data_IF_393570016611
#
_entry.id   IF_393570016611
#
_cell.length_a   1.000
_cell.length_b   1.000
_cell.length_c   1.000
_cell.angle_alpha   90.00
_cell.angle_beta   90.00
_cell.angle_gamma   90.00
#
_symmetry.space_group_name_H-M   'P 1'
#
loop_
_entity.id
_entity.type
_entity.pdbx_description
1 polymer ?
#
# COMPACT_ATOMS: atom_id res chain seq x y z
N UNK A 1 6.89 -4.56 2.56
CA UNK A 1 7.08 -5.35 3.92
C UNK A 1 8.20 -6.15 3.89
N UNK A 2 8.39 -6.80 2.58
CA UNK A 2 9.73 -7.90 3.02
C UNK A 2 10.82 -7.23 3.59
N UNK A 3 11.19 -6.02 2.72
CA UNK A 3 11.91 -5.59 3.24
C UNK A 3 12.19 -4.93 4.25
N UNK A 4 11.24 -4.35 5.07
CA UNK A 4 11.66 -3.86 6.64
C UNK A 4 11.39 -5.06 7.26
N UNK A 5 10.92 -6.38 6.82
CA UNK A 5 10.55 -7.36 8.21
C UNK A 5 12.35 -7.99 7.83
N UNK A 6 13.14 -8.11 6.92
CA UNK A 6 14.11 -8.91 6.49
C UNK A 6 15.23 -8.25 6.90
N UNK A 7 15.26 -6.86 6.64
CA UNK A 7 16.72 -5.87 7.49
C UNK A 7 16.22 -5.58 8.86
N UNK A 8 14.84 -5.73 9.45
CA UNK A 8 14.94 -5.95 10.91
C UNK A 8 15.23 -7.55 11.74
N UNK A 9 15.18 -8.20 11.09
CA UNK A 9 15.37 -9.73 11.18
C UNK A 9 16.52 -9.93 11.61
N UNK A 10 17.64 -9.15 10.64
CA UNK A 10 18.82 -9.45 10.99
C UNK A 10 19.62 -8.24 12.32
N UNK A 11 18.58 -7.43 12.65
CA UNK A 11 18.67 -5.96 13.67
C UNK A 11 18.29 -7.07 15.54
N UNK A 12 17.15 -7.99 15.19
CA UNK A 12 16.64 -8.32 16.18
C UNK A 12 17.74 -10.25 16.50
N UNK A 13 18.24 -10.32 15.49
CA UNK A 13 19.25 -11.81 15.56
C UNK A 13 20.47 -11.43 16.84
N UNK A 14 20.42 -10.15 16.86
CA UNK A 14 21.69 -9.72 17.72
C UNK A 14 21.02 -9.47 19.94
N UNK A 15 19.65 -9.15 20.06
CA UNK A 15 18.88 -9.02 20.97
C UNK A 15 18.48 -9.59 22.07
N UNK A 16 18.08 -10.90 21.70
CA UNK A 16 17.01 -12.01 22.71
C UNK A 16 17.26 -13.44 21.96
N UNK A 17 17.25 -14.35 22.68
CA UNK A 17 17.06 -15.80 21.82
C UNK A 17 15.72 -15.95 22.55
N UNK A 18 14.74 -15.44 23.47
CA UNK A 18 12.95 -15.56 23.24
C UNK A 18 12.45 -14.56 21.88
N UNK A 19 13.19 -13.77 21.66
CA UNK A 19 12.85 -12.94 20.39
C UNK A 19 12.66 -13.71 19.71
N UNK A 20 13.97 -14.64 19.44
CA UNK A 20 14.18 -14.88 17.93
C UNK A 20 13.28 -16.45 17.62
N UNK A 21 12.63 -16.93 18.52
CA UNK A 21 11.76 -18.20 18.75
C UNK A 21 10.45 -17.50 18.42
N UNK A 22 10.26 -16.41 19.22
CA UNK A 22 9.14 -16.25 18.94
C UNK A 22 8.52 -15.12 17.36
N UNK A 23 9.98 -14.48 16.93
CA UNK A 23 10.02 -13.76 15.46
C UNK A 23 9.72 -15.02 14.47
N UNK A 24 10.41 -16.21 14.67
CA UNK A 24 10.44 -17.47 13.45
C UNK A 24 8.61 -17.99 13.70
N UNK A 25 7.85 -17.92 14.63
CA UNK A 25 6.66 -17.80 15.22
C UNK A 25 5.74 -17.38 14.33
N UNK A 26 6.10 -15.64 14.04
CA UNK A 26 5.56 -14.89 14.05
C UNK A 26 5.29 -14.29 12.65
N UNK A 27 7.03 -14.83 11.72
CA UNK A 27 6.82 -14.36 10.42
C UNK A 27 5.88 -14.89 9.42
N UNK A 28 5.72 -16.01 9.70
CA UNK A 28 4.58 -17.00 8.62
C UNK A 28 3.55 -16.75 8.60
N UNK A 29 3.01 -16.23 9.84
CA UNK A 29 1.39 -15.39 9.94
C UNK A 29 1.51 -14.33 9.32
N UNK A 30 2.02 -13.06 9.68
CA UNK A 30 2.68 -11.71 9.15
C UNK A 30 2.48 -11.86 7.31
N UNK A 31 3.26 -13.05 6.68
CA UNK A 31 3.47 -13.09 5.64
C UNK A 31 2.06 -13.36 4.87
N UNK A 32 1.59 -14.43 5.95
CA UNK A 32 0.35 -14.76 5.14
C UNK A 32 -0.80 -14.29 4.95
N UNK A 33 -0.87 -13.39 6.15
CA UNK A 33 -2.11 -12.23 6.24
C UNK A 33 -1.52 -11.18 5.59
N UNK A 34 0.02 -10.82 4.90
CA UNK A 34 0.33 -9.86 3.85
C UNK A 34 -0.09 -10.20 2.61
N UNK A 35 -0.14 -11.36 2.33
CA UNK A 35 -0.09 -12.22 0.86
C UNK A 35 -1.03 -12.26 0.26
N UNK A 36 -2.11 -12.15 1.91
CA UNK A 36 -3.86 -12.48 1.65
C UNK A 36 -4.48 -10.90 1.73
N UNK A 37 -3.91 -9.71 2.30
CA UNK A 37 -4.99 -8.58 2.40
C UNK A 37 -3.87 -7.34 1.57
N UNK A 38 -3.15 -7.92 0.67
CA UNK A 38 -1.52 -6.89 0.05
C UNK A 38 -1.44 -7.21 -1.14
N UNK A 39 -1.18 -8.25 -1.37
CA UNK A 39 -0.66 -8.69 -2.69
C UNK A 39 -1.81 -7.85 -3.84
N UNK A 40 -3.27 -8.24 -3.93
CA UNK A 40 -4.16 -6.99 -5.09
C UNK A 40 -3.81 -5.87 -4.72
N UNK A 41 -2.97 -5.35 -4.01
CA UNK A 41 -3.11 -3.75 -4.12
C UNK A 41 -1.46 -2.73 -4.65
N UNK A 42 -0.49 -4.04 -4.91
CA UNK A 42 0.56 -3.12 -5.38
C UNK A 42 0.36 -3.34 -6.76
N UNK A 43 -0.37 -3.35 -7.77
CA UNK A 43 -0.80 -2.99 -9.10
C UNK A 43 -1.02 -1.60 -9.03
N UNK A 44 -1.79 -0.64 -8.16
CA UNK A 44 -2.30 0.62 -8.39
C UNK A 44 -2.00 1.66 -7.56
N UNK A 45 -0.88 1.53 -6.75
CA UNK A 45 0.27 2.33 -5.76
C UNK A 45 0.20 3.82 -7.08
N UNK A 46 0.87 3.70 -8.30
CA UNK A 46 1.55 4.31 -8.82
C UNK A 46 0.61 5.22 -10.16
N UNK A 47 -0.54 4.70 -9.90
CA UNK A 47 -1.38 5.97 -11.00
C UNK A 47 -2.39 7.16 -10.06
N UNK A 48 -2.49 7.02 -8.79
CA UNK A 48 -3.05 7.77 -8.19
C UNK A 48 -2.68 9.08 -7.42
N UNK A 49 -1.38 8.84 -7.17
CA UNK A 49 -0.42 10.31 -6.58
C UNK A 49 0.38 10.54 -7.98
N UNK A 50 -0.37 10.97 -8.60
CA UNK A 50 0.16 11.76 -10.05
C UNK A 50 1.60 12.91 -9.11
N UNK A 51 2.63 13.06 -8.82
CA UNK A 51 3.92 13.41 -8.41
C UNK A 51 5.11 12.94 -7.60
N UNK A 52 4.66 11.28 -7.66
CA UNK A 52 6.43 10.61 -7.44
C UNK A 52 7.04 10.35 -8.61
N UNK A 53 8.01 11.73 -8.77
CA UNK A 53 8.88 10.96 -10.09
C UNK A 53 9.67 10.12 -9.96
N UNK A 54 9.84 8.78 -10.56
CA UNK A 54 10.57 7.66 -10.41
C UNK A 54 11.39 8.88 -11.97
N UNK A 55 13.00 8.53 -11.04
CA UNK A 55 13.68 9.03 -11.63
C UNK A 55 14.46 8.23 -12.80
N UNK A 56 14.23 8.03 -14.43
CA UNK A 56 14.91 7.67 -14.95
C UNK A 56 16.22 7.70 -15.37
N UNK A 57 17.45 6.58 -14.84
CA UNK A 57 18.60 6.79 -15.14
C UNK A 57 18.74 5.73 -16.71
N UNK A 58 18.91 6.66 -17.87
CA UNK A 58 19.30 6.45 -19.21
C UNK A 58 19.88 7.58 -19.89
N UNK A 59 21.15 6.97 -20.61
CA UNK A 59 22.14 8.38 -21.23
C UNK A 59 21.71 9.57 -22.40
N UNK A 60 21.12 10.60 -21.87
CA UNK A 60 20.64 11.74 -22.87
C UNK A 60 21.40 11.28 -24.20
N UNK A 61 20.44 11.43 -24.78
CA UNK A 61 20.80 10.99 -27.05
C UNK A 61 20.16 12.79 -27.49
N UNK A 62 20.89 13.97 -26.98
CA UNK A 62 19.91 14.53 -28.17
C UNK A 62 19.87 14.36 -29.37
N UNK A 63 18.11 14.47 -29.43
CA UNK A 63 17.85 14.22 -30.91
C UNK A 63 17.26 15.51 -31.66
N UNK A 64 18.28 16.64 -32.72
CA UNK A 64 18.52 17.67 -33.18
C UNK A 64 16.89 17.64 -34.22
N UNK A 65 16.77 18.61 -34.25
CA UNK A 65 15.95 19.66 -36.03
C UNK A 65 14.46 18.77 -36.37
N UNK A 66 13.43 19.52 -35.90
CA UNK A 66 12.32 19.89 -36.82
C UNK A 66 12.54 20.71 -38.52
N UNK A 67 12.21 20.54 -39.54
CA UNK A 67 11.79 21.43 -40.68
C UNK A 67 10.86 22.09 -40.56
N UNK A 68 10.93 23.29 -40.97
CA UNK A 68 10.03 24.55 -41.06
C UNK A 68 8.53 23.78 -42.09
N UNK A 69 7.68 24.48 -42.00
CA UNK A 69 6.32 24.71 -42.69
C UNK A 69 5.68 25.71 -42.41
N UNK A 70 5.75 26.86 -43.65
CA UNK A 70 4.75 28.06 -43.65
C UNK A 70 4.15 28.18 -44.55
N UNK A 71 2.98 28.52 -44.17
CA UNK A 71 1.70 29.68 -44.93
C UNK A 71 0.25 29.53 -44.05
N UNK A 72 0.17 29.93 -43.43
CA UNK A 72 -0.86 31.39 -43.96
C UNK A 72 -1.81 31.38 -44.84
N UNK A 73 -3.32 31.71 -44.33
CA UNK A 73 -4.03 32.46 -44.61
C UNK A 73 -5.45 32.43 -43.97
N UNK A 74 -6.00 33.75 -44.00
CA UNK A 74 -7.27 34.31 -42.92
C UNK A 74 -8.72 34.31 -43.77
N UNK A 75 -9.81 34.51 -43.18
CA UNK A 75 -10.99 35.18 -43.34
C UNK A 75 -12.38 34.09 -42.80
N UNK A 76 -12.88 34.40 -42.61
CA UNK A 76 -14.06 35.63 -42.10
C UNK A 76 -15.28 35.06 -42.40
N UNK A 77 -16.31 34.90 -41.04
CA UNK A 77 -17.50 35.16 -40.70
C UNK A 77 -18.67 34.96 -41.78
N UNK A 78 -19.46 34.17 -40.90
CA UNK A 78 -21.16 34.11 -40.66
C UNK A 78 -21.94 33.44 -42.12
N UNK A 79 -22.70 32.83 -41.92
CA UNK A 79 -24.48 32.85 -41.95
C UNK A 79 -24.80 31.58 -41.15
N UNK A 80 -25.90 32.48 -40.73
CA UNK A 80 -27.11 31.64 -39.92
C UNK A 80 -27.83 29.99 -40.15
N UNK A 81 -28.37 29.57 -38.94
CA UNK A 81 -29.07 28.50 -38.33
C UNK A 81 -29.70 27.67 -39.52
N UNK A 82 -29.66 26.59 -39.51
CA UNK A 82 -31.08 25.71 -39.63
C UNK A 82 -30.76 24.33 -38.56
N UNK A 83 -31.97 25.02 -37.31
CA UNK A 83 -32.06 23.70 -36.49
C UNK A 83 -33.13 22.40 -36.97
N UNK A 84 -32.53 21.30 -36.32
CA UNK A 84 -33.34 20.02 -36.59
C UNK A 84 -32.83 19.04 -37.26
N UNK A 85 -32.42 17.70 -36.68
CA UNK A 85 -32.58 16.32 -36.98
C UNK A 85 -30.71 16.05 -37.50
N UNK A 86 -29.84 15.88 -37.19
CA UNK A 86 -28.97 14.68 -36.93
C UNK A 86 -29.33 13.80 -35.86
N UNK A 87 -29.69 12.70 -35.55
CA UNK A 87 -29.60 12.17 -34.60
C UNK A 87 -27.99 11.50 -34.45
N UNK A 88 -27.63 11.64 -33.77
CA UNK A 88 -25.95 10.93 -33.19
C UNK A 88 -26.09 9.80 -33.18
N UNK A 89 -26.41 9.26 -33.99
CA UNK A 89 -25.89 7.85 -34.10
C UNK A 89 -23.70 7.54 -33.84
N UNK A 90 -24.07 7.72 -32.13
CA UNK A 90 -22.59 7.30 -31.57
C UNK A 90 -22.05 5.70 -32.05
N UNK A 91 -21.72 5.89 -33.13
CA UNK A 91 -20.38 4.45 -33.15
C UNK A 91 -19.74 4.67 -32.30
N UNK A 92 -19.66 3.70 -31.87
CA UNK A 92 -19.08 3.05 -30.42
C UNK A 92 -17.94 3.28 -30.70
N UNK A 93 -17.00 4.11 -30.91
CA UNK A 93 -15.59 4.57 -30.95
C UNK A 93 -15.10 3.92 -29.70
N UNK A 94 -14.25 2.72 -30.00
CA UNK A 94 -13.36 2.77 -29.28
C UNK A 94 -11.98 3.64 -28.45
N UNK A 95 -12.71 3.94 -27.12
CA UNK A 95 -11.78 4.31 -26.29
C UNK A 95 -10.97 4.15 -25.62
N UNK A 96 -9.79 3.84 -26.36
CA UNK A 96 -8.59 4.00 -26.15
C UNK A 96 -8.09 4.85 -24.73
N UNK A 97 -8.38 3.95 -23.95
CA UNK A 97 -7.92 4.72 -22.45
C UNK A 97 -6.31 5.05 -22.74
N UNK A 98 -6.11 6.32 -21.99
CA UNK A 98 -4.53 7.36 -22.32
C UNK A 98 -3.84 6.19 -22.06
N UNK A 99 -2.82 5.77 -22.57
CA UNK A 99 -1.85 5.04 -21.70
C UNK A 99 -1.66 5.51 -20.40
N UNK A 100 -1.73 3.82 -19.53
CA UNK A 100 -1.42 3.87 -18.24
C UNK A 100 0.42 3.77 -18.50
N UNK A 101 0.75 5.06 -17.92
CA UNK A 101 2.46 5.07 -17.54
C UNK A 101 2.77 4.04 -16.57
N UNK A 102 3.17 2.73 -17.84
CA UNK A 102 3.30 1.52 -16.56
C UNK A 102 4.73 2.01 -15.62
N UNK A 103 5.08 1.61 -14.62
CA UNK A 103 5.92 2.13 -13.59
C UNK A 103 6.78 0.51 -13.69
N UNK A 104 8.14 0.55 -13.58
CA UNK A 104 8.96 -0.48 -13.38
C UNK A 104 8.69 -1.04 -11.91
N UNK A 105 8.14 -0.45 -11.23
CA UNK A 105 7.65 -0.71 -9.61
C UNK A 105 6.26 -1.45 -9.87
N UNK A 106 5.27 -1.30 -10.71
CA UNK A 106 3.97 -2.52 -11.04
C UNK A 106 4.25 -3.43 -11.46
N UNK A 107 5.42 -3.95 -12.23
CA UNK A 107 5.97 -5.26 -12.31
C UNK A 107 6.59 -5.46 -11.26
N UNK A 108 5.85 -6.20 -10.08
CA UNK A 108 6.58 -6.52 -9.18
C UNK A 108 8.16 -7.52 -9.33
N UNK A 109 7.32 -8.35 -10.66
CA UNK A 109 8.23 -9.65 -10.88
C UNK A 109 9.59 -8.64 -11.54
N UNK A 110 9.74 -8.13 -12.24
CA UNK A 110 11.03 -7.35 -13.24
C UNK A 110 11.62 -6.55 -11.54
N UNK A 111 10.56 -5.74 -11.24
CA UNK A 111 11.60 -4.64 -10.26
C UNK A 111 12.46 -5.48 -9.00
N UNK A 112 12.30 -6.99 -8.70
CA UNK A 112 13.01 -7.64 -8.01
C UNK A 112 13.59 -8.99 -8.61
N UNK A 113 13.52 -9.10 -9.77
CA UNK A 113 13.90 -10.12 -10.29
C UNK A 113 16.10 -10.12 -10.08
N UNK A 114 16.10 -8.78 -10.03
CA UNK A 114 17.66 -9.11 -9.68
C UNK A 114 18.41 -9.53 -8.20
N UNK A 115 17.31 -9.76 -7.74
CA UNK A 115 17.02 -10.81 -6.08
C UNK A 115 17.92 -12.30 -6.61
N UNK A 116 16.89 -12.68 -7.76
CA UNK A 116 17.07 -14.33 -8.09
C UNK A 116 18.28 -14.70 -7.31
N UNK A 117 18.32 -15.64 -6.97
CA UNK A 117 19.35 -16.60 -6.82
C UNK A 117 20.52 -16.11 -5.68
N UNK A 118 20.14 -14.96 -5.10
CA UNK A 118 21.19 -14.15 -4.27
C UNK A 118 20.41 -14.43 -2.94
N UNK A 119 21.79 -14.67 -1.97
CA UNK A 119 21.39 -14.95 -0.45
C UNK A 119 22.33 -14.58 0.30
N UNK A 120 21.45 -14.73 1.90
CA UNK A 120 22.40 -13.77 2.67
C UNK A 120 22.92 -12.08 2.91
N UNK A 121 24.02 -11.84 2.85
CA UNK A 121 24.13 -10.50 2.65
C UNK A 121 24.80 -10.14 1.41
N UNK A 122 24.64 -10.76 0.43
CA UNK A 122 24.31 -10.04 -0.88
C UNK A 122 23.36 -9.90 -1.49
N UNK A 123 22.49 -10.85 -1.18
CA UNK A 123 20.76 -10.36 -1.07
C UNK A 123 20.25 -9.17 -0.56
N UNK A 124 20.67 -8.98 0.51
CA UNK A 124 20.47 -7.80 1.60
C UNK A 124 20.97 -6.67 1.28
N UNK A 125 22.28 -6.47 0.64
CA UNK A 125 22.74 -5.14 0.01
C UNK A 125 22.23 -5.06 -1.06
N UNK A 126 21.95 -5.93 -2.08
CA UNK A 126 21.36 -6.02 -3.35
C UNK A 126 19.88 -5.28 -3.25
N UNK A 127 18.75 -6.00 -2.35
CA UNK A 127 17.67 -5.70 -1.68
C UNK A 127 18.05 -4.04 -1.11
N UNK A 128 18.51 -3.72 -0.37
CA UNK A 128 18.98 -2.43 -0.04
C UNK A 128 18.98 -1.59 -0.94
N UNK A 129 20.14 -1.87 -2.02
CA UNK A 129 20.25 -1.17 -3.20
C UNK A 129 18.96 -0.72 -4.21
N UNK A 130 18.36 -1.50 -4.10
CA UNK A 130 17.12 -1.09 -4.78
C UNK A 130 16.19 -0.15 -4.21
N UNK A 131 15.24 -0.66 -3.06
CA UNK A 131 14.87 0.04 -2.06
C UNK A 131 15.06 1.70 -1.55
N UNK A 132 17.02 1.79 -1.70
CA UNK A 132 17.60 2.94 -0.64
C UNK A 132 16.76 4.12 -1.95
N UNK A 133 16.56 4.05 -2.73
CA UNK A 133 15.90 5.07 -3.33
C UNK A 133 14.63 5.48 -3.33
N UNK A 134 13.66 4.99 -2.28
CA UNK A 134 12.36 5.31 -2.06
C UNK A 134 12.37 6.87 -1.26
N UNK A 135 11.06 7.13 -1.65
CA UNK A 135 10.65 8.49 -1.00
C UNK A 135 9.90 8.14 0.50
N UNK A 136 10.21 8.68 1.50
CA UNK A 136 9.32 9.43 3.01
C UNK A 136 8.52 10.43 2.60
N UNK A 137 7.28 10.29 3.00
CA UNK A 137 6.41 10.80 3.35
C UNK A 137 6.47 11.47 4.83
N UNK A 138 5.53 12.89 5.23
CA UNK A 138 5.95 13.07 6.15
C UNK A 138 4.28 12.50 6.87
N UNK A 139 4.22 12.71 8.56
CA UNK A 139 3.65 11.23 9.18
C UNK A 139 2.16 12.19 8.88
N UNK A 140 1.70 12.92 8.51
CA UNK A 140 0.65 13.79 8.51
C UNK A 140 -0.05 13.45 7.08
N UNK A 141 0.42 13.25 5.95
CA UNK A 141 0.52 12.72 4.93
C UNK A 141 0.11 11.26 4.93
N UNK A 142 0.18 10.59 5.72
CA UNK A 142 0.00 8.94 5.66
C UNK A 142 -1.75 8.90 5.93
N UNK A 143 -2.66 9.93 6.26
CA UNK A 143 -3.76 9.47 6.43
C UNK A 143 -4.09 9.51 4.96
N UNK A 144 -3.71 10.60 4.39
CA UNK A 144 -4.54 10.75 2.82
C UNK A 144 -3.88 9.53 2.14
N UNK A 145 -2.60 8.92 2.36
CA UNK A 145 -1.93 7.96 1.54
C UNK A 145 -2.75 6.47 1.78
N UNK A 146 -3.33 6.34 2.96
CA UNK A 146 -4.14 5.49 3.55
C UNK A 146 -5.37 5.42 2.76
N UNK A 147 -5.77 6.73 2.75
CA UNK A 147 -7.36 6.73 2.41
C UNK A 147 -7.69 6.23 0.57
N UNK A 148 -6.10 6.24 0.00
CA UNK A 148 -6.28 5.82 -1.07
C UNK A 148 -6.22 4.43 -1.46
N UNK A 149 -4.69 3.62 -0.50
CA UNK A 149 -4.38 2.72 -0.53
C UNK A 149 -5.28 1.44 0.01
N UNK A 150 -6.21 1.95 0.99
CA UNK A 150 -6.95 1.00 1.60
C UNK A 150 -8.24 1.50 0.85
N UNK A 151 -8.53 2.43 -0.12
CA UNK A 151 -10.03 2.62 -0.48
C UNK A 151 -10.77 1.39 -0.83
N UNK A 152 -12.00 1.52 -0.14
CA UNK A 152 -13.17 0.27 -1.06
C UNK A 152 -13.39 0.03 -2.23
N UNK A 153 -13.03 1.06 -3.20
CA UNK A 153 -12.55 1.38 -4.58
C UNK A 153 -11.52 1.32 -4.93
N UNK A 154 -10.70 0.24 -5.79
CA UNK A 154 -9.45 0.24 -5.66
C UNK A 154 -9.25 1.13 -7.22
N UNK A 155 -10.22 0.86 -7.83
CA UNK A 155 -10.00 1.79 -9.85
C UNK A 155 -10.07 3.31 -9.44
N UNK A 156 -11.49 3.20 -8.50
CA UNK A 156 -11.69 5.02 -7.90
C UNK A 156 -11.52 5.05 -6.30
N UNK A 157 -10.34 5.18 -6.02
CA UNK A 157 -9.68 5.40 -4.66
C UNK A 157 -10.33 6.99 -4.23
N UNK A 158 -10.21 7.95 -5.04
CA UNK A 158 -10.58 9.06 -4.65
C UNK A 158 -12.26 9.37 -4.59
N UNK A 159 -12.64 8.64 -5.49
CA UNK A 159 -14.70 8.81 -5.43
C UNK A 159 -15.23 8.03 -4.43
N UNK A 160 -14.35 7.44 -3.98
CA UNK A 160 -15.23 6.64 -2.70
C UNK A 160 -14.94 7.23 -1.45
N UNK A 161 -15.90 7.46 -0.29
CA UNK A 161 -15.44 8.18 0.64
C UNK A 161 -15.69 6.99 2.09
N UNK A 162 -14.88 5.59 1.80
CA UNK A 162 -14.56 4.76 2.95
C UNK A 162 -13.63 4.39 2.56
N UNK A 163 -12.68 3.47 3.57
CA UNK A 163 -11.62 2.57 3.52
C UNK A 163 -12.03 1.59 4.65
N UNK A 164 -11.26 0.26 4.01
CA UNK A 164 -11.46 -0.71 4.74
C UNK A 164 -10.10 -0.97 5.68
N UNK A 165 -10.81 -1.68 7.08
CA UNK A 165 -9.76 -1.60 8.13
C UNK A 165 -9.27 -2.96 8.43
N UNK A 166 -8.30 -3.21 8.58
CA UNK A 166 -7.54 -4.39 8.36
C UNK A 166 -7.63 -5.65 9.49
N UNK A 167 -8.72 -5.14 10.43
CA UNK A 167 -8.87 -6.24 11.04
C UNK A 167 -10.51 -6.44 11.80
N UNK A 168 -11.08 -5.19 11.34
CA UNK A 168 -12.52 -4.86 10.72
C UNK A 168 -13.21 -5.63 10.29
N UNK A 169 -12.06 -5.54 8.94
CA UNK A 169 -13.12 -5.79 7.81
C UNK A 169 -13.99 -5.18 7.32
N UNK A 170 -14.43 -4.06 7.74
CA UNK A 170 -15.64 -3.00 7.76
C UNK A 170 -15.33 -1.91 6.69
N UNK A 171 -16.01 -1.00 6.03
CA UNK A 171 -15.88 -0.13 5.67
C UNK A 171 -16.41 1.14 6.30
N UNK A 172 -15.40 2.09 6.38
CA UNK A 172 -15.56 3.14 7.52
C UNK A 172 -15.22 4.43 6.77
N UNK A 173 -16.05 5.66 7.31
CA UNK A 173 -15.90 6.81 6.44
C UNK A 173 -13.94 7.54 6.45
N UNK A 174 -13.39 7.82 5.39
CA UNK A 174 -12.15 8.57 6.10
C UNK A 174 -12.23 9.82 6.41
N UNK A 175 -13.32 10.24 6.54
CA UNK A 175 -13.58 11.51 7.83
C UNK A 175 -13.42 11.33 8.98
N UNK A 176 -13.15 9.87 9.41
CA UNK A 176 -12.90 9.12 10.92
C UNK A 176 -11.69 9.25 11.49
N UNK A 177 -10.48 9.22 9.96
CA UNK A 177 -9.54 8.97 10.20
C UNK A 177 -9.11 10.25 11.70
N UNK A 178 -8.03 9.34 12.83
CA UNK A 178 -7.72 10.00 13.86
C UNK A 178 -9.09 10.35 15.02
N UNK A 179 -9.94 10.05 14.98
CA UNK A 179 -11.18 10.00 15.83
C UNK A 179 -11.22 8.64 16.84
N UNK A 180 -11.79 9.44 18.11
CA UNK A 180 -12.17 8.27 19.01
C UNK A 180 -13.12 7.20 18.36
N UNK A 181 -13.97 7.55 17.48
CA UNK A 181 -14.92 6.41 17.28
C UNK A 181 -14.97 6.08 15.58
N UNK A 182 -13.34 6.43 15.20
CA UNK A 182 -12.80 6.24 13.93
C UNK A 182 -11.76 4.90 13.97
N UNK A 183 -10.68 5.57 12.79
CA UNK A 183 -9.55 4.29 12.70
C UNK A 183 -8.71 4.84 12.88
N UNK A 184 -7.32 4.48 13.52
CA UNK A 184 -6.08 5.12 13.44
C UNK A 184 -5.09 4.12 12.09
N UNK A 185 -3.96 4.80 12.33
CA UNK A 185 -3.11 3.81 11.76
C UNK A 185 -2.52 3.25 12.31
N UNK A 186 -2.24 1.76 12.28
CA UNK A 186 -2.11 0.55 12.44
C UNK A 186 -0.58 -0.02 11.89
N UNK A 187 0.08 -0.36 12.74
CA UNK A 187 1.57 -0.88 12.40
C UNK A 187 1.69 -2.32 12.25
N UNK A 188 1.47 -2.91 10.85
CA UNK A 188 1.53 -4.59 11.27
C UNK A 188 2.98 -5.07 11.98
N UNK A 189 3.88 -4.28 11.96
CA UNK A 189 5.18 -4.80 12.59
C UNK A 189 4.87 -3.60 13.75
N UNK A 190 4.87 -3.94 15.03
CA UNK A 190 4.73 -2.35 16.22
C UNK A 190 5.95 -1.53 16.14
N UNK A 191 5.53 -0.38 16.64
CA UNK A 191 6.84 0.25 16.70
C UNK A 191 7.82 0.44 18.04
N UNK A 192 7.19 -0.05 19.21
CA UNK A 192 8.19 -0.83 20.22
C UNK A 192 9.28 -1.91 20.02
N UNK A 193 9.08 -2.44 18.78
CA UNK A 193 10.37 -3.71 17.84
C UNK A 193 10.90 -3.09 17.47
N UNK A 194 11.46 -1.19 17.53
CA UNK A 194 12.48 -0.43 16.91
C UNK A 194 12.05 0.20 15.88
N UNK A 195 10.93 0.41 15.33
CA UNK A 195 10.46 1.41 14.93
C UNK A 195 10.20 3.15 15.03
N UNK A 196 11.27 3.28 15.97
CA UNK A 196 11.11 4.58 16.78
C UNK A 196 11.26 6.15 16.16
N UNK A 197 12.61 6.18 15.12
CA UNK A 197 12.55 7.04 14.45
C UNK A 197 12.99 7.00 13.05
N UNK A 198 12.65 8.38 11.96
CA UNK A 198 12.92 7.47 10.83
C UNK A 198 11.83 7.61 9.68
N UNK A 199 12.16 6.94 8.28
CA UNK A 199 11.54 6.89 7.35
C UNK A 199 10.47 5.52 7.48
N UNK A 200 11.27 4.39 8.36
CA UNK A 200 10.45 3.43 8.59
C UNK A 200 8.98 3.87 9.36
N UNK A 201 8.53 4.79 9.81
CA UNK A 201 7.47 4.96 10.84
C UNK A 201 6.72 5.23 9.82
N UNK A 202 6.77 5.60 8.61
CA UNK A 202 5.76 5.78 7.40
C UNK A 202 5.88 5.19 6.58
N UNK A 203 6.51 3.70 6.34
CA UNK A 203 6.43 2.80 5.28
C UNK A 203 4.60 2.70 5.28
N UNK A 204 4.50 2.92 4.00
CA UNK A 204 2.96 2.56 3.57
C UNK A 204 2.79 0.90 3.48
N UNK A 205 3.82 0.40 3.08
CA UNK A 205 3.89 -1.02 3.04
C UNK A 205 3.16 -1.69 4.89
N UNK A 206 3.74 -0.97 5.77
CA UNK A 206 3.43 -1.47 7.29
C UNK A 206 2.02 -1.01 7.77
N UNK A 207 1.84 0.31 7.23
CA UNK A 207 0.53 0.95 7.95
C UNK A 207 -0.89 0.44 7.43
N UNK A 208 -1.60 0.40 7.68
CA UNK A 208 -3.57 0.47 7.59
C UNK A 208 -3.73 1.56 8.04
N UNK A 209 -5.36 1.14 7.73
CA UNK A 209 -6.57 2.02 8.90
C UNK A 209 -6.98 0.69 9.77
N UNK A 210 -7.05 0.75 10.95
CA UNK A 210 -7.82 -0.05 11.81
C UNK A 210 -8.61 1.02 12.84
N UNK A 211 -9.97 0.12 13.40
CA UNK A 211 -10.47 0.89 14.74
C UNK A 211 -9.75 0.86 15.53
N UNK A 212 -10.01 2.29 16.32
CA UNK A 212 -8.96 2.50 17.22
C UNK A 212 -8.97 1.89 18.94
N UNK A 213 -10.17 1.32 18.92
CA UNK A 213 -9.96 0.15 19.97
C UNK A 213 -9.73 -1.14 20.11
N UNK A 214 -9.92 -1.36 18.22
CA UNK A 214 -9.61 -2.72 17.79
C UNK A 214 -7.66 -3.15 17.82
N UNK A 215 -6.88 -1.63 17.65
CA UNK A 215 -5.24 -1.38 17.17
C UNK A 215 -4.79 -1.34 19.10
N UNK A 216 -5.93 -0.55 19.97
CA UNK A 216 -5.21 -0.24 20.99
C UNK A 216 -5.38 -1.82 21.65
N UNK A 217 -6.15 -2.79 21.54
CA UNK A 217 -6.52 -4.17 22.10
C UNK A 217 -5.50 -5.15 21.48
N UNK A 218 -5.19 -5.07 20.10
CA UNK A 218 -3.52 -5.66 19.56
C UNK A 218 -2.22 -5.08 19.91
N UNK A 219 -1.80 -3.91 20.27
CA UNK A 219 -0.88 -3.38 20.77
C UNK A 219 -0.09 -3.75 20.30
N UNK A 220 1.10 -4.36 20.68
CA UNK A 220 1.95 -4.76 20.43
C UNK A 220 2.16 -6.57 20.36
N UNK A 221 1.09 -6.85 20.64
CA UNK A 221 1.10 -8.82 20.46
C UNK A 221 1.34 -9.16 18.95
N UNK A 222 2.19 -10.09 19.12
CA UNK A 222 2.69 -10.93 17.72
C UNK A 222 1.48 -11.88 17.05
N UNK A 223 1.64 -11.74 15.53
CA UNK A 223 0.88 -12.54 14.98
C UNK A 223 0.79 -13.84 14.88
N UNK A 224 -0.41 -14.70 15.69
CA UNK A 224 -0.12 -15.93 15.81
C UNK A 224 -1.49 -16.66 16.15
N UNK A 225 -1.66 -17.51 16.10
CA UNK A 225 -2.84 -18.71 16.66
C UNK A 225 -2.90 -18.44 18.17
N UNK A 226 -4.06 -18.73 18.96
CA UNK A 226 -4.21 -18.12 20.58
C UNK A 226 -4.69 -19.97 20.32
N UNK A 227 -3.78 -20.52 21.95
CA UNK A 227 -4.19 -22.30 21.43
C UNK A 227 -5.77 -21.94 22.11
N UNK A 228 -6.60 -23.15 21.26
CA UNK A 228 -7.97 -23.25 21.83
C UNK A 228 -8.19 -23.98 23.41
N UNK A 229 -6.99 -24.46 23.74
CA UNK A 229 -7.24 -25.12 25.45
C UNK A 229 -6.80 -24.14 26.45
N UNK A 230 -6.26 -23.20 25.80
CA UNK A 230 -6.05 -22.03 27.03
C UNK A 230 -7.28 -21.03 27.48
N UNK A 231 -7.29 -21.22 28.32
CA UNK A 231 -8.80 -20.09 29.39
C UNK A 231 -8.88 -18.54 28.69
N UNK A 232 -7.32 -18.32 28.27
CA UNK A 232 -7.05 -17.11 28.21
C UNK A 232 -7.19 -16.45 26.76
N UNK A 233 -7.46 -16.98 25.95
CA UNK A 233 -7.98 -16.86 24.20
C UNK A 233 -9.18 -16.27 24.30
N UNK A 234 -9.02 -15.39 23.45
CA UNK A 234 -10.39 -14.00 23.34
C UNK A 234 -10.76 -14.69 21.92
N UNK A 235 -11.80 -15.04 21.55
CA UNK A 235 -12.72 -14.87 20.29
C UNK A 235 -13.98 -14.18 20.54
N UNK A 236 -14.61 -12.81 19.42
CA UNK A 236 -13.45 -12.38 18.60
C UNK A 236 -12.10 -11.77 19.37
N UNK A 237 -11.47 -11.27 19.04
CA UNK A 237 -9.98 -10.51 19.30
C UNK A 237 -10.45 -9.42 20.20
N UNK A 238 -11.52 -8.57 19.52
CA UNK A 238 -12.11 -7.69 20.48
C UNK A 238 -13.32 -6.97 19.81
N UNK A 239 -14.01 -6.82 20.43
CA UNK A 239 -15.95 -6.70 20.03
C UNK A 239 -16.03 -6.32 18.56
N UNK A 240 -15.37 -5.17 18.57
CA UNK A 240 -15.25 -4.35 17.25
C UNK A 240 -14.25 -5.71 15.89
N UNK A 241 -13.60 -6.25 16.36
CA UNK A 241 -13.16 -6.73 15.71
C UNK A 241 -13.85 -7.96 14.78
N UNK A 242 -13.28 -8.91 13.64
CA UNK A 242 -14.04 -9.78 13.03
C UNK A 242 -14.27 -10.46 13.81
N UNK A 243 -15.22 -11.69 13.37
CA UNK A 243 -15.81 -12.84 14.26
C UNK A 243 -14.73 -13.97 14.23
N UNK A 244 -13.92 -13.78 13.16
CA UNK A 244 -12.37 -14.96 13.28
C UNK A 244 -11.17 -14.73 13.81
N UNK A 245 -11.18 -12.96 13.94
CA UNK A 245 -10.10 -12.84 14.80
C UNK A 245 -9.42 -13.55 16.59
N UNK A 246 -8.78 -13.71 16.85
CA UNK A 246 -8.68 -13.84 18.27
C UNK A 246 -7.65 -13.32 19.13
N UNK A 247 -7.19 -13.63 19.93
CA UNK A 247 -5.93 -12.52 21.17
C UNK A 247 -5.91 -13.30 22.50
N UNK A 248 -4.46 -13.87 22.92
CA UNK A 248 -4.17 -14.12 24.35
C UNK A 248 -3.53 -13.05 24.94
N UNK A 249 -2.74 -12.65 25.73
CA UNK A 249 -1.59 -11.77 26.12
C UNK A 249 -0.09 -11.82 25.71
N UNK A 250 -0.02 -12.29 24.78
CA UNK A 250 1.04 -12.39 23.62
C UNK A 250 0.58 -12.59 22.41
N UNK A 251 -0.35 -12.80 21.96
CA UNK A 251 -0.50 -13.42 20.31
C UNK A 251 -2.01 -12.70 20.07
N UNK A 252 -1.99 -12.11 18.23
CA UNK A 252 -3.09 -11.59 17.82
C UNK A 252 -3.45 -12.80 16.52
N UNK A 253 -4.33 -13.27 16.30
CA UNK A 253 -4.64 -14.16 15.17
C UNK A 253 -5.91 -13.07 14.25
N UNK A 254 -4.96 -12.59 13.18
CA UNK A 254 -5.81 -11.35 12.46
C UNK A 254 -6.86 -12.36 11.45
N UNK A 255 -7.77 -11.96 11.16
CA UNK A 255 -9.01 -12.15 10.27
C UNK A 255 -8.23 -13.00 8.95
N UNK A 256 -9.13 -13.70 8.84
CA UNK A 256 -8.69 -14.88 7.22
C UNK A 256 -9.47 -14.42 5.76
N UNK A 257 -9.97 -13.42 5.94
CA UNK A 257 -10.87 -12.81 4.70
C UNK A 257 -12.15 -13.04 5.01
#
# INVERSE_FOLDING_TARGET
MLVVIEERRFKIEGRNPKTMSTYKNWLPHLDRFWQQNMLPRLADVVSSLSGMRCTFTGPFRRLSSLPSCRRCITGGVALLLLFVNLVSDASSNNLTSPPHASYDCEDISHYYSSLEGLKGTQFMEKMHSIISLHHSIPYNQVWDALGVLDAVDIEHPKDTPYVIEIYTQKAVPKVLAGKLEGWNREHLWPRSYGLITGPELTDLHNLHPSDVNVNSSRGNKYYGECLPSSTDCLSPANPEAAPDTATDKESWTPPTK
#
